data_IF_368387664781
#
_entry.id   IF_368387664781
#
_cell.length_a   1.000
_cell.length_b   1.000
_cell.length_c   1.000
_cell.angle_alpha   90.00
_cell.angle_beta   90.00
_cell.angle_gamma   90.00
#
_symmetry.space_group_name_H-M   'P 1'
#
loop_
_entity.id
_entity.type
_entity.pdbx_description
1 polymer ?
#
# COMPACT_ATOMS: atom_id res chain seq x y z
N UNK A 1 -8.08 9.53 19.68
CA UNK A 1 -9.11 8.18 20.11
C UNK A 1 -9.18 7.90 21.54
N UNK A 2 -9.57 7.14 22.40
CA UNK A 2 -9.94 7.01 23.53
C UNK A 2 -10.71 5.42 23.72
N UNK A 3 -9.84 5.28 24.19
CA UNK A 3 -10.38 3.72 24.54
C UNK A 3 -11.73 3.40 26.03
N UNK A 4 -13.10 3.33 26.02
CA UNK A 4 -13.61 3.36 27.34
C UNK A 4 -14.21 1.55 27.21
N UNK A 5 -13.76 1.06 28.35
CA UNK A 5 -14.61 -0.31 28.67
C UNK A 5 -15.75 -0.06 29.64
N UNK A 6 -16.82 0.08 29.30
CA UNK A 6 -17.93 0.07 30.18
C UNK A 6 -17.84 -0.87 31.03
N UNK A 7 -18.29 -1.23 32.39
CA UNK A 7 -18.79 -2.12 33.36
C UNK A 7 -19.96 -2.81 32.97
N UNK A 8 -20.90 -2.36 32.68
CA UNK A 8 -22.64 -2.54 32.07
C UNK A 8 -22.66 -2.16 30.86
N UNK A 9 -22.65 -3.49 30.04
CA UNK A 9 -22.76 -3.27 28.62
C UNK A 9 -24.60 -2.71 28.10
N UNK A 10 -25.01 -2.35 29.46
CA UNK A 10 -26.58 -1.52 28.90
C UNK A 10 -26.14 -0.29 28.76
N UNK A 11 -25.12 0.03 28.71
CA UNK A 11 -24.60 1.97 29.18
C UNK A 11 -24.25 2.06 27.76
N UNK A 12 -24.26 1.42 26.91
CA UNK A 12 -24.35 1.85 25.60
C UNK A 12 -25.07 2.90 24.49
N UNK A 13 -26.25 3.01 24.96
CA UNK A 13 -27.43 3.84 25.31
C UNK A 13 -27.27 4.94 25.68
N UNK A 14 -26.21 5.23 26.52
CA UNK A 14 -25.90 6.45 27.08
C UNK A 14 -24.51 7.47 25.92
N UNK A 15 -24.22 6.67 24.79
CA UNK A 15 -22.95 6.78 24.35
C UNK A 15 -23.26 7.70 23.09
N UNK A 16 -23.01 8.93 22.64
CA UNK A 16 -23.49 9.64 21.54
C UNK A 16 -22.93 8.56 20.39
N UNK A 17 -22.84 7.82 19.61
CA UNK A 17 -22.71 7.63 18.44
C UNK A 17 -21.58 8.92 17.31
N UNK A 18 -21.07 8.88 16.26
CA UNK A 18 -20.12 7.48 16.08
C UNK A 18 -18.97 7.05 17.13
N UNK A 19 -18.91 5.33 17.08
CA UNK A 19 -18.18 5.02 18.23
C UNK A 19 -17.59 3.61 17.00
N UNK A 20 -16.51 3.15 17.62
CA UNK A 20 -16.12 1.62 17.41
C UNK A 20 -16.33 0.84 18.34
N UNK A 21 -16.84 -0.13 18.07
CA UNK A 21 -17.09 -1.11 19.03
C UNK A 21 -16.18 -2.79 18.76
N UNK A 22 -16.29 -3.26 19.51
CA UNK A 22 -15.36 -4.78 19.19
C UNK A 22 -16.69 -5.89 19.76
N UNK A 23 -17.00 -6.17 18.11
CA UNK A 23 -18.49 -6.83 18.61
C UNK A 23 -18.18 -8.57 17.59
N UNK A 24 -18.53 -9.82 18.45
CA UNK A 24 -18.14 -10.73 17.71
C UNK A 24 -16.58 -11.23 16.81
N UNK A 25 -15.70 -10.50 17.54
CA UNK A 25 -14.53 -10.69 17.31
C UNK A 25 -13.67 -9.69 16.24
N UNK A 26 -14.44 -8.84 15.83
CA UNK A 26 -14.21 -7.99 14.60
C UNK A 26 -14.54 -6.05 15.11
N UNK A 27 -13.84 -5.90 14.76
CA UNK A 27 -14.31 -3.60 15.09
C UNK A 27 -15.61 -3.41 13.88
N UNK A 28 -16.49 -2.74 15.24
CA UNK A 28 -17.66 -2.61 14.16
C UNK A 28 -17.77 -0.95 14.35
N UNK A 29 -18.33 -0.61 13.62
CA UNK A 29 -18.74 1.12 13.69
C UNK A 29 -20.28 1.17 13.54
N UNK A 30 -20.80 1.84 14.69
CA UNK A 30 -21.55 1.85 15.23
C UNK A 30 -21.95 3.54 15.08
N UNK A 31 -22.66 3.74 13.96
CA UNK A 31 -23.42 5.62 13.85
C UNK A 31 -24.54 5.59 14.17
N UNK A 32 -25.68 5.06 14.40
CA UNK A 32 -26.82 5.48 15.41
C UNK A 32 -27.36 4.07 15.95
N UNK A 33 -27.79 4.72 17.50
CA UNK A 33 -28.42 3.96 18.36
C UNK A 33 -30.07 4.58 18.08
N UNK A 34 -30.96 3.73 17.40
CA UNK A 34 -32.14 4.46 17.65
C UNK A 34 -33.55 3.66 18.01
N UNK A 35 -34.78 3.87 18.45
CA UNK A 35 -35.74 2.95 18.26
C UNK A 35 -35.06 1.49 18.45
N UNK A 36 -34.59 1.15 19.50
CA UNK A 36 -33.83 -0.20 19.81
C UNK A 36 -33.18 -0.79 18.92
N UNK A 37 -32.57 -0.63 18.04
CA UNK A 37 -31.90 -0.52 17.17
C UNK A 37 -30.49 -0.12 16.98
N UNK A 38 -29.82 -0.61 16.93
CA UNK A 38 -28.40 -0.61 16.36
C UNK A 38 -27.95 -0.53 15.06
N UNK A 39 -27.44 0.39 14.11
CA UNK A 39 -27.32 0.58 13.19
C UNK A 39 -25.45 0.97 13.08
N UNK A 40 -25.04 -0.34 12.32
CA UNK A 40 -23.54 -0.63 12.35
C UNK A 40 -22.98 -1.03 10.72
N UNK A 41 -21.62 -0.62 10.72
CA UNK A 41 -21.01 -1.17 9.71
C UNK A 41 -20.27 -2.12 9.88
N UNK A 42 -20.42 -3.43 9.31
CA UNK A 42 -19.06 -4.45 9.35
C UNK A 42 -18.94 -5.44 8.16
N UNK A 43 -17.88 -5.40 8.06
CA UNK A 43 -16.90 -5.60 6.31
C UNK A 43 -17.86 -4.54 5.20
N UNK A 44 -18.03 -3.31 5.17
CA UNK A 44 -18.01 -2.55 4.34
C UNK A 44 -19.70 -2.68 4.42
N UNK A 45 -21.03 -3.31 4.69
CA UNK A 45 -22.14 -3.74 4.79
C UNK A 45 -22.69 -2.99 5.91
N UNK A 46 -23.95 -2.55 5.61
CA UNK A 46 -25.17 -1.99 6.80
C UNK A 46 -25.57 -2.65 7.41
N UNK A 47 -25.59 -2.90 9.09
CA UNK A 47 -26.54 -3.94 9.56
C UNK A 47 -27.13 -2.99 10.57
N UNK A 48 -28.66 -3.45 10.55
CA UNK A 48 -29.53 -3.02 11.58
C UNK A 48 -29.53 -4.17 12.60
N UNK A 49 -29.01 -3.91 13.56
CA UNK A 49 -29.37 -5.30 14.74
C UNK A 49 -30.01 -4.59 16.00
N UNK A 50 -30.58 -6.03 16.72
CA UNK A 50 -31.51 -5.38 17.79
C UNK A 50 -30.31 -5.22 18.59
N UNK A 51 -30.69 -4.05 19.70
CA UNK A 51 -30.08 -3.64 20.27
C UNK A 51 -29.64 -4.60 21.95
N UNK A 52 -30.32 -5.58 22.01
CA UNK A 52 -30.35 -6.57 22.45
C UNK A 52 -29.27 -7.73 22.22
N UNK A 53 -29.35 -8.12 20.95
CA UNK A 53 -28.87 -8.70 20.10
C UNK A 53 -27.39 -8.60 20.14
N UNK A 54 -26.91 -6.89 19.47
CA UNK A 54 -25.41 -6.22 19.77
C UNK A 54 -25.49 -5.97 20.96
N UNK A 55 -25.61 -5.96 22.13
CA UNK A 55 -25.03 -6.30 23.65
C UNK A 55 -24.70 -7.59 24.23
N UNK A 56 -25.10 -8.33 23.42
CA UNK A 56 -24.68 -9.68 23.84
C UNK A 56 -23.15 -10.53 23.13
N UNK A 57 -23.14 -9.69 21.87
CA UNK A 57 -21.65 -10.06 21.00
C UNK A 57 -21.02 -9.15 21.38
N UNK A 58 -21.13 -8.12 21.78
CA UNK A 58 -20.54 -6.69 22.14
C UNK A 58 -19.32 -7.05 23.92
N UNK A 59 -18.56 -6.70 23.80
CA UNK A 59 -17.14 -6.64 24.27
C UNK A 59 -17.28 -5.98 25.26
N UNK A 60 -18.08 -4.64 25.65
CA UNK A 60 -18.15 -4.00 26.14
C UNK A 60 -16.96 -2.85 26.69
N UNK A 61 -16.20 -2.96 24.80
CA UNK A 61 -14.91 -1.82 25.01
C UNK A 61 -15.53 -0.77 23.75
N UNK A 62 -15.03 0.04 23.48
CA UNK A 62 -15.44 1.20 23.18
C UNK A 62 -14.49 1.94 22.56
N UNK A 63 -14.22 2.37 21.28
CA UNK A 63 -13.37 3.19 20.95
C UNK A 63 -14.08 4.56 20.18
N UNK A 64 -13.93 5.72 21.25
CA UNK A 64 -14.78 7.08 21.03
C UNK A 64 -13.54 7.88 19.80
N UNK A 65 -13.95 8.75 18.81
CA UNK A 65 -13.36 9.58 18.22
C UNK A 65 -13.25 11.07 18.70
N UNK A 66 -12.42 11.32 19.80
CA UNK A 66 -12.37 12.92 20.14
C UNK A 66 -12.28 13.47 19.15
N UNK A 67 -12.75 14.57 18.95
CA UNK A 67 -12.33 15.53 17.39
C UNK A 67 -12.28 16.89 18.33
N UNK A 68 -10.84 17.37 18.00
CA UNK A 68 -10.43 18.91 18.16
C UNK A 68 -10.58 19.28 16.60
N UNK A 69 -10.21 20.86 16.93
CA UNK A 69 -9.71 21.60 15.76
C UNK A 69 -9.00 21.05 14.77
N UNK A 70 -7.70 20.31 15.09
CA UNK A 70 -6.11 19.92 14.52
C UNK A 70 -6.61 18.47 14.45
N UNK A 71 -7.98 17.98 14.01
CA UNK A 71 -8.27 16.49 13.98
C UNK A 71 -8.61 16.62 11.96
N UNK A 72 -7.63 17.10 11.86
CA UNK A 72 -7.45 17.15 10.14
C UNK A 72 -6.56 15.80 9.62
N UNK A 73 -7.06 14.79 8.60
CA UNK A 73 -6.09 13.92 7.78
C UNK A 73 -4.56 14.56 7.79
N UNK A 74 -3.30 13.87 8.41
CA UNK A 74 -2.54 14.56 7.99
C UNK A 74 -2.08 14.64 6.30
N UNK A 75 -1.44 15.39 6.09
CA UNK A 75 -1.32 15.77 4.74
C UNK A 75 -2.82 16.00 4.21
N UNK A 76 -3.79 16.43 4.41
CA UNK A 76 -5.19 16.45 4.22
C UNK A 76 -5.32 17.22 2.70
N UNK A 77 -4.45 18.02 2.00
CA UNK A 77 -4.24 18.99 0.83
C UNK A 77 -3.88 18.09 0.17
N UNK A 78 -3.02 17.69 -0.13
CA UNK A 78 -1.56 16.92 -0.86
C UNK A 78 -2.69 15.26 -1.07
N UNK A 79 -3.39 14.55 0.09
CA UNK A 79 -4.31 13.71 -0.37
C UNK A 79 -5.28 14.11 -1.00
N UNK A 80 -6.12 15.38 -0.96
CA UNK A 80 -7.58 15.71 -1.39
C UNK A 80 -7.26 15.98 -2.72
N UNK A 81 -6.29 16.60 -2.96
CA UNK A 81 -5.16 16.75 -4.53
C UNK A 81 -5.19 15.22 -5.55
N UNK A 82 -4.51 14.57 -4.65
CA UNK A 82 -4.54 13.17 -5.27
C UNK A 82 -5.95 12.48 -5.36
N UNK A 83 -6.86 12.57 -4.37
CA UNK A 83 -8.04 12.06 -4.32
C UNK A 83 -8.59 12.79 -5.89
N UNK A 84 -9.00 14.00 -5.92
CA UNK A 84 -9.54 14.64 -6.47
C UNK A 84 -8.85 14.44 -7.91
N UNK A 85 -7.69 14.10 -8.09
CA UNK A 85 -7.02 13.93 -9.67
C UNK A 85 -7.14 12.45 -9.84
N UNK A 86 -7.29 11.52 -8.68
CA UNK A 86 -7.87 10.02 -9.05
C UNK A 86 -9.28 9.92 -9.60
N UNK A 87 -10.24 10.99 -8.33
CA UNK A 87 -11.67 11.12 -8.94
C UNK A 87 -12.19 11.75 -10.59
N UNK A 88 -10.94 12.51 -10.87
CA UNK A 88 -11.59 13.08 -11.75
C UNK A 88 -11.39 12.14 -13.20
N UNK A 89 -9.60 11.49 -13.11
CA UNK A 89 -9.06 10.57 -13.88
C UNK A 89 -10.06 9.12 -13.84
N UNK A 90 -10.51 8.91 -13.26
CA UNK A 90 -12.11 8.30 -12.98
C UNK A 90 -13.14 8.25 -13.61
N UNK A 91 -14.02 9.42 -13.05
CA UNK A 91 -14.77 9.89 -14.08
C UNK A 91 -14.64 10.31 -15.20
N UNK A 92 -13.52 10.62 -15.58
CA UNK A 92 -12.82 10.94 -16.96
C UNK A 92 -13.19 9.92 -17.81
N UNK A 93 -12.60 8.75 -17.12
CA UNK A 93 -12.95 7.21 -17.85
C UNK A 93 -14.12 7.12 -18.53
N UNK A 94 -15.03 7.22 -17.38
CA UNK A 94 -16.42 6.93 -17.69
C UNK A 94 -17.06 7.71 -18.56
N UNK A 95 -16.32 9.07 -18.52
CA UNK A 95 -17.33 10.28 -19.11
C UNK A 95 -16.83 9.67 -20.75
N UNK A 96 -15.33 9.08 -21.14
CA UNK A 96 -14.94 8.84 -22.28
C UNK A 96 -16.01 7.72 -22.84
N UNK A 97 -15.51 6.69 -21.55
CA UNK A 97 -16.56 5.49 -21.72
C UNK A 97 -17.79 5.57 -22.36
N UNK A 98 -18.79 6.23 -22.00
CA UNK A 98 -20.17 7.02 -22.16
C UNK A 98 -20.55 7.54 -23.44
N UNK A 99 -18.85 8.83 -24.25
CA UNK A 99 -18.69 9.38 -24.92
C UNK A 99 -18.79 8.33 -26.03
N UNK A 100 -18.24 7.08 -25.63
CA UNK A 100 -17.68 5.97 -26.61
C UNK A 100 -18.98 5.63 -27.02
N UNK A 101 -19.72 4.74 -25.67
CA UNK A 101 -21.00 3.99 -25.92
C UNK A 101 -21.78 4.71 -26.58
N UNK A 102 -22.33 5.73 -26.57
CA UNK A 102 -23.49 7.39 -27.11
C UNK A 102 -22.77 7.34 -28.49
N UNK A 103 -21.22 7.51 -28.61
CA UNK A 103 -20.96 7.45 -30.23
C UNK A 103 -21.19 6.32 -31.32
N UNK A 104 -21.37 5.36 -30.26
CA UNK A 104 -21.50 3.69 -31.03
C UNK A 104 -22.75 3.26 -31.40
N UNK A 105 -23.61 4.11 -30.06
CA UNK A 105 -25.24 3.97 -30.23
C UNK A 105 -25.25 5.29 -31.39
N UNK A 106 -25.09 6.01 -31.21
CA UNK A 106 -25.33 6.85 -32.39
C UNK A 106 -25.34 6.68 -34.07
N UNK A 107 -23.88 6.10 -33.78
CA UNK A 107 -23.26 5.57 -35.25
C UNK A 107 -23.86 3.89 -35.21
N UNK A 108 -24.39 3.39 -34.73
CA UNK A 108 -24.90 2.19 -35.10
C UNK A 108 -26.01 2.14 -36.19
N UNK A 109 -27.25 2.93 -36.22
CA UNK A 109 -27.99 3.57 -37.06
C UNK A 109 -27.57 3.82 -38.38
N UNK A 110 -26.09 4.22 -38.14
CA UNK A 110 -25.34 4.62 -39.75
C UNK A 110 -24.47 3.04 -40.20
N UNK A 111 -24.33 2.40 -39.47
CA UNK A 111 -23.27 0.98 -39.72
C UNK A 111 -23.82 -0.10 -40.44
N UNK A 112 -23.41 -0.40 -41.67
CA UNK A 112 -24.03 -1.93 -42.41
C UNK A 112 -23.62 -2.72 -41.62
N UNK A 113 -24.29 -3.97 -41.71
CA UNK A 113 -24.39 -5.44 -41.22
C UNK A 113 -22.65 -6.00 -41.05
N UNK A 114 -21.92 -5.64 -42.19
CA UNK A 114 -20.75 -5.46 -42.55
C UNK A 114 -19.29 -4.98 -41.83
N UNK A 115 -19.95 -3.20 -41.82
CA UNK A 115 -19.55 -2.84 -40.23
C UNK A 115 -19.35 -3.68 -39.05
N UNK A 116 -20.61 -3.70 -38.71
CA UNK A 116 -20.98 -4.66 -37.24
C UNK A 116 -20.15 -6.07 -37.13
N UNK A 117 -19.88 -7.02 -38.23
CA UNK A 117 -19.36 -8.21 -38.27
C UNK A 117 -17.87 -7.88 -37.94
N UNK A 118 -17.61 -6.48 -38.36
CA UNK A 118 -15.63 -6.41 -38.47
C UNK A 118 -15.35 -5.79 -36.95
N UNK A 119 -16.46 -5.08 -36.54
CA UNK A 119 -16.35 -4.31 -35.53
C UNK A 119 -16.34 -5.53 -33.87
N UNK A 120 -17.23 -6.26 -34.20
CA UNK A 120 -17.67 -7.33 -33.64
C UNK A 120 -16.12 -8.40 -33.31
N UNK A 121 -15.30 -8.87 -34.38
CA UNK A 121 -14.02 -9.23 -34.48
C UNK A 121 -13.33 -8.65 -33.89
N UNK A 122 -12.83 -7.39 -34.46
CA UNK A 122 -12.51 -6.34 -33.91
C UNK A 122 -12.44 -6.42 -31.96
N UNK A 123 -13.65 -6.01 -31.65
CA UNK A 123 -13.65 -6.32 -29.56
C UNK A 123 -13.26 -7.65 -29.26
N UNK A 124 -13.18 -8.75 -30.03
CA UNK A 124 -13.03 -10.25 -30.14
C UNK A 124 -11.53 -10.21 -29.80
N UNK A 125 -10.54 -9.33 -30.55
CA UNK A 125 -8.51 -9.30 -31.00
C UNK A 125 -8.64 -8.27 -29.79
N UNK A 126 -9.23 -7.24 -29.06
CA UNK A 126 -9.07 -6.27 -28.30
C UNK A 126 -9.62 -6.96 -26.98
N UNK A 127 -10.07 -8.06 -26.89
CA UNK A 127 -10.46 -8.93 -25.42
C UNK A 127 -9.39 -9.69 -25.17
N UNK A 128 -8.90 -10.88 -26.28
CA UNK A 128 -8.29 -11.62 -26.37
C UNK A 128 -6.73 -10.93 -25.70
N UNK A 129 -6.09 -9.99 -26.61
CA UNK A 129 -4.97 -9.12 -26.56
C UNK A 129 -5.04 -8.72 -25.26
N UNK A 130 -5.22 -8.34 -24.47
CA UNK A 130 -5.58 -7.76 -23.16
C UNK A 130 -5.61 -8.70 -22.32
N UNK A 131 -5.91 -9.92 -22.28
CA UNK A 131 -5.74 -11.12 -21.64
C UNK A 131 -4.51 -11.85 -21.83
N UNK A 132 -3.49 -11.24 -22.70
CA UNK A 132 -2.36 -11.85 -23.07
C UNK A 132 -1.30 -10.43 -22.33
N UNK A 133 -1.50 -8.77 -22.42
CA UNK A 133 -1.30 -8.43 -21.84
C UNK A 133 -1.25 -8.32 -20.21
N UNK A 134 -2.21 -8.87 -20.17
CA UNK A 134 -2.21 -9.83 -18.05
C UNK A 134 -1.39 -10.56 -17.91
N UNK A 135 -1.62 -11.57 -18.65
CA UNK A 135 -0.61 -12.24 -18.51
C UNK A 135 0.72 -12.52 -18.54
N UNK A 136 1.24 -11.62 -19.45
CA UNK A 136 2.93 -10.78 -19.45
C UNK A 136 2.92 -10.34 -17.92
N UNK A 137 2.25 -9.29 -17.75
CA UNK A 137 1.88 -8.75 -16.22
C UNK A 137 2.12 -9.46 -15.00
N UNK A 138 1.62 -10.82 -15.17
CA UNK A 138 1.85 -11.78 -13.90
C UNK A 138 0.34 -11.68 -13.10
N UNK A 139 -0.82 -10.88 -13.62
CA UNK A 139 -1.74 -10.17 -12.76
C UNK A 139 -2.16 -11.89 -12.85
N UNK A 140 -3.21 -12.15 -11.72
CA UNK A 140 -3.77 -13.56 -11.78
C UNK A 140 -5.11 -12.82 -12.40
N UNK A 141 -5.43 -13.44 -13.05
CA UNK A 141 -6.85 -13.66 -14.18
C UNK A 141 -7.87 -14.99 -13.99
N UNK A 142 -8.34 -15.06 -13.24
CA UNK A 142 -9.27 -16.46 -13.58
C UNK A 142 -9.38 -16.95 -15.23
N UNK A 143 -10.25 -15.74 -16.05
CA UNK A 143 -10.39 -16.14 -17.27
C UNK A 143 -9.18 -16.29 -18.13
N UNK A 144 -8.51 -15.76 -17.70
CA UNK A 144 -6.88 -15.69 -18.55
C UNK A 144 -6.14 -17.75 -18.55
N UNK A 145 -6.52 -17.51 -16.94
CA UNK A 145 -5.78 -19.27 -16.60
C UNK A 145 -6.97 -20.00 -17.44
N UNK A 146 -7.85 -19.90 -17.31
CA UNK A 146 -8.75 -20.92 -17.63
C UNK A 146 -8.53 -21.05 -19.46
N UNK A 147 -8.66 -19.82 -20.18
CA UNK A 147 -8.11 -19.76 -21.30
C UNK A 147 -6.68 -20.42 -22.05
N UNK A 148 -5.75 -20.75 -21.03
CA UNK A 148 -4.81 -21.11 -20.96
C UNK A 148 -4.85 -22.31 -20.55
N UNK A 149 -5.22 -23.25 -19.89
CA UNK A 149 -6.02 -24.53 -19.60
C UNK A 149 -6.44 -25.23 -20.64
N UNK A 150 -7.37 -24.55 -21.73
CA UNK A 150 -8.09 -25.40 -22.03
C UNK A 150 -7.37 -26.38 -23.57
N UNK A 151 -5.99 -26.25 -23.58
CA UNK A 151 -4.98 -27.28 -24.10
C UNK A 151 -3.83 -27.80 -23.25
N UNK A 152 -4.55 -29.30 -23.33
CA UNK A 152 -3.56 -30.10 -21.95
C UNK A 152 -2.40 -29.57 -22.83
N UNK A 153 -1.14 -29.21 -20.91
CA UNK A 153 -0.40 -29.15 -20.78
C UNK A 153 0.37 -27.63 -21.86
N UNK A 154 -0.53 -26.66 -21.87
CA UNK A 154 0.29 -25.50 -22.53
C UNK A 154 0.49 -24.22 -21.35
N UNK A 155 1.83 -24.11 -21.43
CA UNK A 155 2.08 -22.70 -20.50
C UNK A 155 2.08 -21.45 -21.64
N UNK A 156 1.14 -20.43 -21.54
CA UNK A 156 1.36 -19.16 -21.84
C UNK A 156 2.92 -18.48 -21.93
N UNK A 157 2.91 -18.62 -20.52
CA UNK A 157 3.92 -17.82 -20.22
C UNK A 157 5.42 -18.13 -21.14
N UNK A 158 5.65 -19.70 -21.50
CA UNK A 158 7.12 -19.62 -22.42
C UNK A 158 7.37 -19.06 -23.69
N UNK A 159 6.04 -18.98 -24.17
CA UNK A 159 6.07 -18.10 -25.67
C UNK A 159 6.52 -16.82 -25.25
N UNK A 160 5.07 -15.63 -24.04
CA UNK A 160 5.28 -14.87 -23.78
C UNK A 160 6.78 -14.11 -23.20
N UNK A 161 7.26 -15.02 -22.54
CA UNK A 161 9.11 -14.91 -21.99
C UNK A 161 9.74 -14.97 -23.31
N UNK A 162 9.43 -15.49 -23.89
CA UNK A 162 10.83 -15.68 -25.09
C UNK A 162 11.47 -14.34 -25.27
N UNK A 163 12.83 -14.93 -25.64
CA UNK A 163 13.78 -13.65 -26.63
C UNK A 163 13.38 -13.01 -27.87
N UNK A 164 12.49 -14.07 -28.62
CA UNK A 164 11.47 -13.64 -29.65
C UNK A 164 10.23 -12.73 -29.51
N UNK A 165 9.80 -12.84 -28.64
CA UNK A 165 8.16 -11.90 -28.07
C UNK A 165 8.81 -10.84 -28.16
N UNK A 166 10.14 -9.69 -27.79
CA UNK A 166 10.22 -8.54 -28.42
C UNK A 166 10.41 -7.82 -29.57
N UNK A 167 9.84 -7.28 -30.28
CA UNK A 167 9.79 -6.86 -31.49
C UNK A 167 10.95 -5.70 -31.27
N UNK A 168 12.49 -5.69 -31.95
CA UNK A 168 13.33 -5.00 -31.54
C UNK A 168 14.14 -4.61 -30.29
N UNK A 169 13.44 -5.93 -29.55
CA UNK A 169 14.29 -5.93 -27.93
C UNK A 169 13.40 -5.12 -27.44
N UNK A 170 12.10 -3.90 -27.35
CA UNK A 170 11.88 -3.20 -26.51
C UNK A 170 10.44 -3.19 -26.95
N UNK A 171 9.53 -3.67 -27.82
CA UNK A 171 7.82 -3.73 -27.95
C UNK A 171 7.64 -5.14 -27.81
N UNK A 172 6.97 -5.53 -27.04
CA UNK A 172 6.27 -7.13 -27.50
C UNK A 172 5.37 -7.31 -27.89
N UNK A 173 5.17 -8.60 -28.94
CA UNK A 173 4.18 -8.76 -30.06
C UNK A 173 2.80 -8.69 -29.16
N UNK A 174 2.84 -8.74 -28.14
CA UNK A 174 1.66 -8.30 -27.36
C UNK A 174 0.81 -7.20 -27.11
N UNK A 175 2.12 -6.04 -27.14
CA UNK A 175 1.52 -4.38 -27.11
C UNK A 175 1.41 -4.33 -28.49
N UNK A 176 2.63 -4.81 -29.63
CA UNK A 176 2.09 -4.88 -30.89
C UNK A 176 0.22 -5.08 -31.01
N UNK A 177 0.18 -6.63 -31.07
CA UNK A 177 -1.28 -6.65 -31.55
C UNK A 177 -2.42 -5.79 -30.48
N UNK A 178 -2.22 -6.03 -29.26
CA UNK A 178 -3.09 -4.77 -28.54
C UNK A 178 -3.65 -3.53 -29.31
N UNK A 179 -2.03 -3.04 -29.60
CA UNK A 179 -2.33 -1.57 -29.94
C UNK A 179 -3.18 -1.55 -31.69
N UNK A 180 -2.65 -2.48 -32.93
CA UNK A 180 -3.51 -2.95 -33.73
C UNK A 180 -5.03 -3.04 -33.50
N UNK A 181 -5.33 -4.06 -32.38
CA UNK A 181 -6.54 -4.05 -32.26
C UNK A 181 -7.15 -2.97 -32.13
N UNK A 182 -6.91 -2.37 -31.43
CA UNK A 182 -7.47 -0.84 -30.59
C UNK A 182 -7.45 0.54 -31.71
N UNK A 183 -6.63 0.75 -32.49
CA UNK A 183 -6.14 1.73 -33.63
C UNK A 183 -7.04 1.24 -34.68
N UNK A 184 -7.01 -0.02 -34.89
CA UNK A 184 -8.21 -0.66 -36.10
C UNK A 184 -10.06 -0.37 -35.94
N UNK A 185 -9.85 -0.72 -34.44
CA UNK A 185 -11.22 -0.38 -34.02
C UNK A 185 -11.84 1.16 -34.19
N UNK A 186 -11.11 2.09 -33.41
CA UNK A 186 -11.22 3.25 -32.96
C UNK A 186 -11.30 3.60 -34.92
N UNK A 187 -10.76 3.43 -35.85
CA UNK A 187 -10.35 3.89 -37.11
C UNK A 187 -11.65 3.28 -38.07
N UNK A 188 -12.03 2.22 -37.64
CA UNK A 188 -13.54 1.70 -38.22
C UNK A 188 -14.44 2.27 -37.69
N UNK A 189 -14.58 2.96 -36.99
CA UNK A 189 -15.58 3.60 -35.83
C UNK A 189 -15.64 5.57 -36.71
N UNK A 190 -14.63 5.86 -37.09
CA UNK A 190 -14.60 6.91 -37.65
C UNK A 190 -14.90 7.10 -38.92
N UNK A 191 -15.02 6.16 -39.99
CA UNK A 191 -15.25 6.13 -40.90
C UNK A 191 -15.38 4.53 -42.17
N UNK A 192 -16.23 4.47 -43.18
CA UNK A 192 -15.88 2.88 -43.92
C UNK A 192 -14.81 3.12 -44.72
N UNK A 193 -14.50 5.17 -45.19
CA UNK A 193 -13.45 4.80 -45.98
C UNK A 193 -11.97 4.53 -45.51
N UNK A 194 -12.07 3.94 -44.04
CA UNK A 194 -10.77 3.92 -43.75
C UNK A 194 -10.42 2.34 -43.13
N UNK A 195 -11.54 1.67 -43.71
CA UNK A 195 -11.53 0.16 -43.79
C UNK A 195 -10.67 -0.41 -44.72
N UNK A 196 -10.85 0.06 -45.81
CA UNK A 196 -9.73 -0.13 -47.01
C UNK A 196 -8.38 -0.01 -46.74
N UNK A 197 -7.93 1.27 -45.93
CA UNK A 197 -6.48 1.19 -45.49
C UNK A 197 -6.29 0.25 -44.12
N UNK A 198 -7.03 -0.02 -43.46
CA UNK A 198 -6.90 -1.23 -42.63
C UNK A 198 -6.81 -2.15 -42.98
N UNK A 199 -7.64 -2.79 -44.26
CA UNK A 199 -7.30 -3.85 -44.94
C UNK A 199 -6.24 -4.61 -44.99
N UNK A 200 -5.47 -3.25 -45.83
CA UNK A 200 -3.82 -3.49 -46.75
C UNK A 200 -3.20 -3.54 -45.01
N UNK A 201 -3.04 -2.69 -43.52
CA UNK A 201 -2.64 -3.19 -42.56
C UNK A 201 -2.62 -4.34 -41.85
N UNK A 202 -4.23 -4.98 -42.05
CA UNK A 202 -4.01 -6.20 -42.00
C UNK A 202 -3.52 -7.38 -42.37
N UNK A 203 -3.43 -7.39 -44.13
CA UNK A 203 -2.73 -8.17 -44.84
C UNK A 203 -1.35 -7.65 -44.31
N UNK A 204 -0.51 -7.05 -44.01
CA UNK A 204 0.62 -6.73 -43.50
C UNK A 204 1.27 -7.58 -42.19
N UNK A 205 -0.11 -7.85 -41.33
CA UNK A 205 -0.06 -8.50 -40.11
C UNK A 205 -0.40 -10.17 -40.15
N UNK A 206 -0.57 -10.91 -41.51
CA UNK A 206 -0.33 -11.95 -42.23
C UNK A 206 0.75 -13.14 -42.07
N UNK A 207 1.68 -12.57 -42.05
CA UNK A 207 2.86 -13.01 -42.50
C UNK A 207 3.66 -13.08 -40.97
N UNK A 208 3.89 -11.87 -40.44
CA UNK A 208 3.48 -12.25 -38.66
C UNK A 208 2.86 -13.81 -38.22
N UNK A 209 1.68 -13.61 -38.39
CA UNK A 209 1.14 -14.47 -37.86
C UNK A 209 1.27 -16.42 -38.11
N UNK A 210 2.03 -16.90 -39.39
CA UNK A 210 2.63 -17.21 -39.84
C UNK A 210 4.35 -18.07 -39.34
N UNK A 211 4.33 -16.98 -39.39
CA UNK A 211 5.78 -16.80 -38.17
C UNK A 211 5.89 -17.08 -37.02
N UNK A 212 4.83 -16.38 -36.44
CA UNK A 212 4.85 -16.96 -34.41
C UNK A 212 3.89 -18.53 -34.25
N UNK A 213 3.66 -19.02 -35.34
CA UNK A 213 2.88 -20.49 -35.85
C UNK A 213 3.96 -21.16 -35.54
N UNK A 214 4.99 -20.51 -36.57
CA UNK A 214 6.38 -21.63 -36.80
C UNK A 214 6.94 -21.42 -35.52
N UNK A 215 7.46 -20.63 -35.01
CA UNK A 215 7.98 -20.07 -33.70
C UNK A 215 7.70 -20.77 -32.92
N UNK A 216 6.39 -20.78 -32.37
CA UNK A 216 5.48 -21.71 -31.08
C UNK A 216 5.90 -23.09 -31.07
N UNK A 217 6.05 -23.75 -32.64
CA UNK A 217 5.69 -25.20 -33.03
C UNK A 217 7.33 -25.77 -33.13
N UNK A 218 8.05 -24.85 -33.42
CA UNK A 218 9.70 -25.36 -33.83
C UNK A 218 10.61 -25.11 -32.91
N UNK A 219 10.76 -23.90 -32.15
CA UNK A 219 11.19 -23.27 -31.24
C UNK A 219 11.17 -23.58 -29.94
N UNK A 220 10.10 -22.56 -29.49
CA UNK A 220 9.46 -22.79 -28.05
C UNK A 220 8.39 -24.70 -27.93
N UNK A 221 8.35 -25.27 -28.94
CA UNK A 221 7.63 -26.52 -28.64
C UNK A 221 6.53 -26.40 -27.34
N UNK A 222 5.81 -25.18 -27.63
CA UNK A 222 4.21 -24.92 -26.50
C UNK A 222 3.89 -24.14 -27.41
N UNK A 223 2.70 -24.32 -27.22
CA UNK A 223 1.67 -23.73 -28.18
C UNK A 223 0.93 -23.01 -26.86
N UNK A 224 0.59 -21.46 -27.44
CA UNK A 224 -0.05 -20.41 -26.98
C UNK A 224 -1.91 -20.02 -27.44
N UNK A 225 -2.67 -20.95 -26.50
CA UNK A 225 -3.83 -20.44 -27.32
C UNK A 225 -4.62 -19.15 -27.80
N UNK A 226 -4.19 -18.44 -27.12
CA UNK A 226 -4.51 -17.28 -26.83
C UNK A 226 -3.92 -16.41 -27.98
N UNK A 227 -2.48 -16.41 -28.69
CA UNK A 227 -1.88 -15.87 -29.36
C UNK A 227 -2.32 -16.66 -30.78
N UNK A 228 -2.64 -17.94 -30.85
CA UNK A 228 -3.19 -19.07 -32.15
C UNK A 228 -4.76 -18.34 -31.81
N UNK A 229 -5.88 -17.46 -30.84
CA UNK A 229 -7.22 -17.43 -31.10
C UNK A 229 -6.51 -15.60 -31.93
N UNK A 230 -5.70 -14.95 -31.21
CA UNK A 230 -4.99 -13.45 -32.05
C UNK A 230 -4.93 -13.70 -33.61
N UNK A 231 -4.54 -14.81 -34.18
CA UNK A 231 -3.97 -14.86 -34.79
C UNK A 231 -5.54 -15.29 -36.07
N UNK A 232 -6.12 -16.39 -35.29
CA UNK A 232 -7.51 -16.44 -36.02
C UNK A 232 -8.52 -15.51 -36.26
N UNK A 233 -8.45 -14.63 -35.07
CA UNK A 233 -9.02 -13.32 -35.46
C UNK A 233 -8.39 -12.12 -36.57
N UNK A 234 -7.32 -12.41 -37.05
CA UNK A 234 -6.66 -12.16 -37.99
C UNK A 234 -6.54 -12.45 -39.33
N UNK A 235 -6.59 -13.46 -39.10
CA UNK A 235 -7.33 -14.32 -40.70
C UNK A 235 -8.84 -14.28 -40.73
N UNK A 236 -9.67 -14.14 -39.74
CA UNK A 236 -11.24 -14.01 -39.81
C UNK A 236 -11.34 -12.67 -40.28
N UNK A 237 -10.69 -11.43 -39.84
CA UNK A 237 -10.59 -10.30 -40.59
C UNK A 237 -10.39 -10.27 -41.79
N UNK A 238 -9.17 -10.34 -42.13
CA UNK A 238 -8.72 -10.88 -43.42
C UNK A 238 -9.88 -11.30 -44.14
N UNK A 239 -10.79 -12.49 -43.96
CA UNK A 239 -11.82 -13.25 -44.55
C UNK A 239 -13.18 -12.27 -44.98
N UNK A 240 -12.89 -11.62 -43.90
CA UNK A 240 -14.60 -10.73 -43.86
C UNK A 240 -14.23 -9.29 -44.66
N UNK A 241 -12.91 -8.68 -44.48
CA UNK A 241 -12.46 -7.81 -45.92
C UNK A 241 -12.96 -8.56 -47.46
N UNK A 242 -12.26 -9.81 -47.37
CA UNK A 242 -12.21 -10.26 -48.84
C UNK A 242 -13.76 -10.07 -49.51
N UNK A 243 -14.66 -11.12 -48.48
CA UNK A 243 -15.78 -11.13 -48.61
C UNK A 243 -16.52 -9.72 -49.37
N UNK A 244 -16.87 -8.85 -48.52
CA UNK A 244 -16.89 -7.47 -48.48
C UNK A 244 -16.30 -7.00 -49.49
N UNK A 245 -15.43 -6.88 -50.12
CA UNK A 245 -14.67 -6.26 -51.07
C UNK A 245 -14.18 -4.79 -50.74
N UNK A 246 -13.91 -4.66 -49.60
CA UNK A 246 -13.03 -3.94 -48.71
C UNK A 246 -11.21 -3.80 -49.47
N UNK A 247 -10.91 -4.51 -50.37
CA UNK A 247 -9.61 -4.38 -51.02
C UNK A 247 -9.13 -3.14 -52.27
N UNK A 248 -10.90 -2.46 -52.74
CA UNK A 248 -10.32 -1.72 -53.76
C UNK A 248 -10.07 -0.12 -52.93
N UNK A 249 -8.94 0.40 -53.27
CA UNK A 249 -8.97 1.79 -52.81
C UNK A 249 -9.06 2.47 -53.92
N UNK A 250 -10.58 3.35 -53.82
CA UNK A 250 -10.68 4.08 -54.96
C UNK A 250 -10.06 5.21 -54.91
N UNK A 251 -9.14 5.93 -54.06
CA UNK A 251 -8.53 7.17 -54.35
C UNK A 251 -7.14 7.06 -53.28
N UNK A 252 -6.12 6.28 -53.87
CA UNK A 252 -4.81 6.42 -52.47
C UNK A 252 -4.68 7.95 -51.90
N UNK A 253 -4.74 8.08 -51.41
CA UNK A 253 -4.55 9.31 -50.13
C UNK A 253 -3.45 9.21 -49.30
N UNK A 254 -2.11 9.61 -49.35
CA UNK A 254 -0.89 9.85 -49.02
C UNK A 254 -1.24 10.02 -47.39
N UNK A 255 -1.76 11.18 -47.25
CA UNK A 255 -2.08 12.21 -46.36
C UNK A 255 -3.29 11.04 -44.92
N UNK A 256 -3.79 10.44 -45.35
CA UNK A 256 -4.86 9.49 -44.58
C UNK A 256 -3.65 8.26 -44.33
N UNK A 257 -3.07 7.93 -45.39
CA UNK A 257 -2.01 6.59 -44.89
C UNK A 257 -1.06 7.16 -43.98
N UNK A 258 -0.69 8.76 -43.59
CA UNK A 258 0.24 9.19 -43.02
C UNK A 258 -0.46 9.39 -41.32
N UNK A 259 -1.51 9.51 -41.71
CA UNK A 259 -2.49 9.88 -40.49
C UNK A 259 -2.56 8.96 -40.14
N UNK A 260 -3.02 7.27 -40.43
CA UNK A 260 -3.16 5.83 -40.01
C UNK A 260 -1.82 5.56 -39.11
N UNK A 261 -0.86 5.60 -40.09
CA UNK A 261 0.71 5.08 -39.58
C UNK A 261 0.82 5.69 -38.03
N UNK A 262 0.61 7.13 -38.26
CA UNK A 262 1.10 8.16 -36.82
C UNK A 262 -0.07 7.76 -35.87
N UNK A 263 -1.28 7.02 -35.59
CA UNK A 263 -2.31 6.75 -34.96
C UNK A 263 -1.75 5.19 -34.49
N UNK A 264 -1.17 4.48 -35.04
CA UNK A 264 -0.92 2.84 -35.08
C UNK A 264 0.34 3.33 -34.01
N UNK A 265 1.26 4.56 -34.33
CA UNK A 265 2.57 4.14 -33.82
C UNK A 265 2.38 5.22 -32.59
N UNK A 266 1.33 6.19 -32.19
CA UNK A 266 0.82 7.13 -31.10
C UNK A 266 -0.12 5.67 -30.38
N UNK A 267 -0.72 4.77 -30.18
CA UNK A 267 -1.55 3.75 -29.62
C UNK A 267 -0.50 2.81 -28.97
N UNK A 268 0.72 2.66 -30.02
CA UNK A 268 1.90 1.31 -29.65
C UNK A 268 2.91 1.89 -28.35
N UNK A 269 3.00 3.22 -28.44
CA UNK A 269 3.94 3.85 -27.63
C UNK A 269 2.86 4.20 -26.27
N UNK A 270 1.60 4.61 -25.90
CA UNK A 270 1.03 4.62 -25.33
C UNK A 270 0.62 3.76 -24.62
N UNK A 271 0.62 2.47 -24.72
CA UNK A 271 0.34 0.77 -24.41
C UNK A 271 1.47 0.86 -23.55
N UNK A 272 2.50 0.72 -24.72
CA UNK A 272 3.80 0.70 -23.77
C UNK A 272 4.64 1.01 -23.10
N UNK A 273 4.07 2.64 -22.53
CA UNK A 273 4.29 3.74 -21.67
C UNK A 273 3.13 3.12 -20.87
N UNK A 274 1.50 2.99 -20.70
CA UNK A 274 1.28 2.33 -19.52
C UNK A 274 1.69 1.13 -19.19
N UNK A 275 2.12 0.29 -19.63
CA UNK A 275 2.74 -1.00 -19.11
C UNK A 275 3.83 -0.96 -18.46
N UNK A 276 4.86 0.19 -18.44
CA UNK A 276 5.76 -0.18 -18.11
C UNK A 276 5.52 1.05 -16.75
N UNK A 277 4.32 2.30 -16.76
CA UNK A 277 4.05 1.98 -15.29
C UNK A 277 3.54 1.21 -14.40
N UNK A 278 2.73 0.14 -15.11
CA UNK A 278 1.81 -1.30 -14.43
C UNK A 278 2.96 -2.05 -13.65
N UNK A 279 4.25 -2.43 -14.90
CA UNK A 279 4.83 -3.16 -14.11
C UNK A 279 5.51 -2.83 -13.00
N UNK A 280 6.38 -1.40 -12.72
CA UNK A 280 6.80 -0.42 -11.90
C UNK A 280 5.90 -0.45 -10.75
N UNK A 281 4.60 -0.55 -10.52
CA UNK A 281 3.46 -0.37 -9.78
C UNK A 281 3.46 -1.51 -8.99
N UNK A 282 3.38 -2.92 -9.84
CA UNK A 282 3.32 -3.70 -9.21
C UNK A 282 4.08 -4.88 -8.90
N UNK A 283 5.60 -4.47 -9.16
CA UNK A 283 6.90 -4.67 -8.45
C UNK A 283 7.49 -4.22 -7.19
N UNK A 284 7.22 -3.15 -7.07
CA UNK A 284 7.11 -2.69 -5.72
C UNK A 284 6.06 -2.99 -4.49
N UNK A 285 4.77 -4.08 -4.79
CA UNK A 285 3.91 -4.07 -3.79
C UNK A 285 4.50 -5.70 -3.52
N UNK A 286 4.88 -6.31 -4.53
CA UNK A 286 5.15 -7.64 -4.17
C UNK A 286 7.32 -7.94 -3.95
N UNK A 287 7.95 -6.70 -3.95
CA UNK A 287 9.41 -6.81 -3.26
C UNK A 287 9.11 -6.01 -1.59
N UNK A 288 8.32 -4.90 -1.43
CA UNK A 288 8.05 -5.13 0.34
C UNK A 288 7.35 -5.99 0.82
N UNK A 289 6.24 -6.50 0.16
CA UNK A 289 5.64 -8.07 1.14
C UNK A 289 7.25 -9.11 1.15
N UNK A 290 7.53 -9.03 0.06
CA UNK A 290 8.90 -10.42 0.48
C UNK A 290 9.73 -9.93 1.55
N UNK A 291 10.32 -8.88 1.13
CA UNK A 291 11.14 -7.67 2.38
C UNK A 291 10.58 -7.31 3.54
N UNK A 292 9.02 -7.40 3.99
CA UNK A 292 8.39 -7.91 5.19
C UNK A 292 8.45 -8.75 5.69
N UNK A 293 8.37 -10.14 4.92
CA UNK A 293 8.38 -11.41 5.52
C UNK A 293 10.20 -11.79 6.27
N UNK A 294 11.23 -11.52 5.36
CA UNK A 294 12.21 -11.78 5.91
C UNK A 294 12.15 -11.03 7.14
N UNK A 295 11.96 -9.51 7.09
CA UNK A 295 12.15 -8.75 8.74
C UNK A 295 11.31 -9.38 9.46
N UNK A 296 10.21 -9.99 9.37
CA UNK A 296 9.47 -10.56 10.62
C UNK A 296 9.80 -11.91 10.52
N UNK A 297 10.68 -12.74 10.14
CA UNK A 297 11.63 -13.77 10.49
C UNK A 297 11.98 -13.26 11.79
N UNK A 298 12.07 -14.51 12.70
CA UNK A 298 13.20 -13.75 14.11
C UNK A 298 14.45 -13.84 14.32
N UNK A 299 14.49 -15.33 13.52
CA UNK A 299 15.88 -15.50 13.50
C UNK A 299 17.21 -14.53 12.75
N UNK A 300 16.22 -13.56 11.09
CA UNK A 300 17.20 -12.86 10.96
C UNK A 300 16.94 -11.43 11.51
N UNK A 301 16.26 -11.29 12.45
CA UNK A 301 16.57 -10.32 13.35
C UNK A 301 17.33 -10.49 14.78
N UNK A 302 17.58 -11.84 14.83
CA UNK A 302 18.41 -11.95 16.01
C UNK A 302 19.39 -11.99 15.66
N UNK A 303 19.83 -12.76 14.75
CA UNK A 303 21.08 -12.74 14.05
C UNK A 303 21.87 -11.09 13.94
N UNK A 304 20.52 -10.14 13.01
CA UNK A 304 21.27 -9.41 13.01
C UNK A 304 21.26 -7.99 14.24
N UNK A 305 20.57 -8.34 15.24
CA UNK A 305 20.63 -7.50 16.48
C UNK A 305 21.89 -8.11 17.12
N UNK A 306 22.14 -9.37 17.45
CA UNK A 306 23.39 -10.07 18.00
C UNK A 306 24.51 -9.67 17.51
N UNK A 307 24.58 -9.35 16.10
CA UNK A 307 26.08 -8.52 14.91
C UNK A 307 25.87 -7.13 15.49
N UNK A 308 25.27 -6.57 15.99
CA UNK A 308 25.63 -5.35 16.76
C UNK A 308 26.15 -5.01 17.61
N UNK A 309 26.19 -3.52 18.32
CA UNK A 309 27.57 -3.28 19.86
C UNK A 309 26.52 -3.80 20.45
N UNK A 310 26.97 -4.68 21.70
CA UNK A 310 26.44 -4.52 22.88
C UNK A 310 26.63 -3.72 23.99
N UNK A 311 26.19 -3.34 24.37
CA UNK A 311 26.84 -2.37 25.79
C UNK A 311 25.90 -2.93 26.85
N UNK A 312 26.55 -2.97 28.21
CA UNK A 312 26.09 -3.40 29.55
C UNK A 312 25.05 -2.67 30.33
N UNK A 313 24.17 -3.32 30.32
CA UNK A 313 22.87 -2.46 30.91
C UNK A 313 21.66 -3.78 31.33
N UNK A 314 21.54 -3.38 32.42
CA UNK A 314 20.71 -3.83 32.90
C UNK A 314 19.59 -3.02 33.76
N UNK A 315 18.30 -3.99 34.28
CA UNK A 315 17.12 -3.10 34.52
C UNK A 315 17.73 -2.38 35.91
N UNK A 316 18.78 -2.54 36.84
CA UNK A 316 19.24 -2.07 37.39
C UNK A 316 19.77 0.00 36.90
N UNK A 317 20.03 -0.38 35.95
CA UNK A 317 20.98 0.90 35.22
C UNK A 317 20.02 2.08 35.59
N UNK A 318 18.84 2.01 35.33
CA UNK A 318 17.95 3.57 35.45
C UNK A 318 16.69 2.61 36.05
N UNK A 319 15.99 3.34 37.35
CA UNK A 319 14.72 3.04 37.83
C UNK A 319 13.17 3.68 36.94
N UNK A 320 13.77 4.48 35.73
CA UNK A 320 12.74 5.13 35.42
C UNK A 320 12.12 4.27 33.84
N UNK A 321 11.21 3.61 34.39
CA UNK A 321 10.75 2.14 33.60
C UNK A 321 9.47 2.67 33.11
N UNK A 322 8.94 1.90 32.07
CA UNK A 322 7.45 2.00 31.43
C UNK A 322 7.24 0.88 30.95
N UNK A 323 5.80 0.19 31.15
CA UNK A 323 5.16 -0.33 30.49
C UNK A 323 5.51 -1.59 31.69
N UNK A 324 5.83 -3.23 31.28
CA UNK A 324 6.31 -4.60 32.43
C UNK A 324 7.71 -4.75 32.92
N UNK A 325 7.74 -4.20 34.10
CA UNK A 325 9.21 -4.54 34.75
C UNK A 325 9.26 -5.76 34.54
N UNK A 326 8.90 -6.80 34.23
CA UNK A 326 8.79 -7.98 34.71
C UNK A 326 8.91 -8.66 33.04
N UNK A 327 9.31 -8.00 32.18
CA UNK A 327 9.23 -8.54 30.69
C UNK A 327 10.66 -9.29 30.36
N UNK A 328 10.84 -9.98 30.11
CA UNK A 328 11.98 -10.91 29.38
C UNK A 328 13.49 -9.57 28.44
N UNK A 329 11.97 -9.15 27.94
CA UNK A 329 12.95 -7.65 26.43
C UNK A 329 12.68 -6.42 27.44
N UNK A 330 14.27 -5.87 27.75
CA UNK A 330 14.38 -4.60 28.23
C UNK A 330 14.67 -3.93 27.04
N UNK A 331 13.85 -2.89 26.97
CA UNK A 331 13.97 -1.58 25.77
C UNK A 331 15.05 -0.75 26.43
N UNK A 332 16.35 -0.31 26.47
CA UNK A 332 16.82 0.69 26.83
C UNK A 332 16.94 1.95 25.76
N UNK A 333 16.40 2.85 25.88
CA UNK A 333 16.36 4.12 25.60
C UNK A 333 17.31 5.59 26.11
N UNK A 334 19.27 5.78 25.50
CA UNK A 334 19.69 6.85 25.64
C UNK A 334 19.35 8.30 25.19
N UNK A 335 18.03 9.05 25.95
CA UNK A 335 17.45 10.13 24.86
C UNK A 335 17.73 11.69 25.75
N UNK A 336 17.78 12.81 25.00
CA UNK A 336 18.40 14.21 25.58
C UNK A 336 16.62 14.35 25.52
N UNK A 337 16.46 15.20 26.82
CA UNK A 337 15.31 16.05 26.78
C UNK A 337 14.65 17.15 25.53
N UNK A 338 15.97 17.80 25.30
CA UNK A 338 16.47 19.07 24.22
C UNK A 338 16.07 18.50 22.56
N UNK A 339 16.58 17.55 22.32
CA UNK A 339 16.69 16.76 21.10
C UNK A 339 15.29 16.32 20.23
N UNK A 340 14.90 16.84 18.93
CA UNK A 340 13.73 16.24 18.21
C UNK A 340 13.84 15.42 17.95
N UNK A 341 14.68 14.31 17.47
CA UNK A 341 14.53 13.14 16.97
C UNK A 341 14.46 12.58 18.56
N UNK A 342 14.58 13.20 19.48
CA UNK A 342 14.18 12.04 20.95
C UNK A 342 12.90 11.87 21.09
N UNK A 343 12.13 13.60 21.09
CA UNK A 343 10.49 13.30 21.41
C UNK A 343 9.67 12.95 20.55
N UNK A 344 10.38 12.64 18.92
CA UNK A 344 9.85 11.90 17.88
C UNK A 344 9.78 10.12 18.65
N UNK A 345 11.14 10.00 19.03
CA UNK A 345 11.24 8.59 19.34
C UNK A 345 10.38 8.19 20.77
N UNK A 346 10.49 8.84 21.49
CA UNK A 346 9.03 8.94 22.93
C UNK A 346 7.79 8.82 21.89
N UNK A 347 7.40 9.72 21.33
CA UNK A 347 5.83 9.07 20.74
C UNK A 347 5.57 7.80 20.32
N UNK A 348 6.79 7.46 19.59
CA UNK A 348 6.74 6.09 18.70
C UNK A 348 7.06 5.20 19.92
N UNK A 349 7.44 4.94 20.90
CA UNK A 349 7.74 4.03 22.41
C UNK A 349 6.49 3.98 22.97
N UNK A 350 5.71 5.48 23.07
CA UNK A 350 3.89 5.71 23.57
C UNK A 350 3.29 4.30 23.24
N UNK A 351 3.76 4.93 21.60
CA UNK A 351 2.77 3.88 20.57
C UNK A 351 3.13 2.39 20.67
N UNK A 352 4.16 1.58 20.57
CA UNK A 352 4.65 0.61 21.16
C UNK A 352 3.99 0.38 22.30
N UNK A 353 4.20 0.67 23.24
CA UNK A 353 3.85 0.45 24.51
C UNK A 353 2.10 0.10 24.82
N UNK A 354 1.53 1.34 23.89
CA UNK A 354 -0.04 0.93 24.18
C UNK A 354 -0.48 -0.06 22.94
N UNK A 355 0.14 -1.00 22.42
CA UNK A 355 -0.05 -2.13 21.18
C UNK A 355 0.35 -3.21 22.20
N UNK A 356 1.83 -3.20 22.99
CA UNK A 356 2.20 -4.22 23.60
C UNK A 356 3.05 -4.39 24.68
N UNK A 357 2.29 -3.31 25.80
CA UNK A 357 2.74 -3.28 26.75
C UNK A 357 3.01 -4.31 27.92
N UNK A 358 2.47 -5.45 27.99
CA UNK A 358 2.87 -7.00 28.75
C UNK A 358 4.12 -7.12 28.10
N UNK A 359 4.26 -7.01 26.68
CA UNK A 359 6.16 -8.02 26.75
C UNK A 359 7.16 -7.11 26.44
N UNK A 360 7.15 -6.00 26.79
CA UNK A 360 8.56 -5.09 27.00
C UNK A 360 8.64 -3.90 28.11
N UNK A 361 9.91 -4.17 28.55
CA UNK A 361 10.18 -3.17 29.56
C UNK A 361 11.08 -2.13 28.80
N UNK A 362 10.61 -0.77 29.41
CA UNK A 362 11.25 0.55 28.34
C UNK A 362 11.87 0.87 29.48
N UNK A 363 12.86 1.33 29.04
CA UNK A 363 14.02 2.32 30.76
C UNK A 363 14.53 3.49 30.09
N UNK A 364 14.34 4.33 30.51
CA UNK A 364 15.06 5.51 30.22
C UNK A 364 16.10 5.86 31.06
N UNK A 365 17.35 6.33 29.84
CA UNK A 365 18.55 7.45 30.28
C UNK A 365 18.68 8.34 29.95
N UNK A 366 18.63 9.49 30.49
CA UNK A 366 19.18 10.81 30.08
C UNK A 366 20.00 11.22 29.72
N UNK A 367 20.33 11.99 28.90
CA UNK A 367 21.77 12.91 28.71
C UNK A 367 21.30 14.18 28.62
N UNK A 368 22.43 15.06 28.44
CA UNK A 368 22.36 16.46 27.87
C UNK A 368 23.69 17.10 26.75
N UNK A 369 23.13 17.91 26.15
CA UNK A 369 24.10 18.26 25.10
C UNK A 369 25.56 19.23 25.89
N UNK A 370 25.25 19.51 27.03
CA UNK A 370 25.84 20.24 27.91
C UNK A 370 25.48 20.28 29.92
N UNK A 371 26.53 20.59 30.70
CA UNK A 371 26.26 20.81 31.80
C UNK A 371 25.09 21.66 32.18
N UNK A 372 24.42 23.08 31.97
CA UNK A 372 23.72 23.91 32.07
C UNK A 372 22.33 23.13 31.52
N UNK A 373 22.10 22.35 31.11
CA UNK A 373 21.08 21.56 30.53
C UNK A 373 20.51 20.82 31.01
N UNK A 374 21.99 20.18 31.87
CA UNK A 374 21.53 18.44 32.71
C UNK A 374 20.45 19.10 34.05
N UNK A 375 20.15 20.42 34.41
CA UNK A 375 18.90 20.42 35.23
C UNK A 375 17.15 19.71 34.51
N UNK A 376 17.23 19.93 33.29
CA UNK A 376 16.00 18.73 32.27
C UNK A 376 15.66 17.60 32.84
N UNK A 377 17.34 16.94 32.69
CA UNK A 377 17.38 15.34 33.14
C UNK A 377 16.59 15.60 34.55
N UNK A 378 17.36 15.82 36.04
CA UNK A 378 16.62 15.84 37.20
C UNK A 378 15.18 16.44 37.00
N UNK A 379 14.24 17.65 36.33
CA UNK A 379 13.30 17.60 36.25
C UNK A 379 12.46 16.24 35.84
N UNK A 380 12.74 15.50 34.80
CA UNK A 380 12.26 14.44 34.65
C UNK A 380 12.18 13.42 34.96
N UNK A 381 13.67 13.29 36.30
CA UNK A 381 13.83 12.16 37.12
C UNK A 381 12.62 12.22 37.94
N UNK A 382 12.87 13.54 38.38
CA UNK A 382 12.00 14.20 39.80
C UNK A 382 10.55 13.56 39.29
N UNK A 383 10.20 14.16 38.13
CA UNK A 383 8.73 13.81 37.99
C UNK A 383 8.41 12.09 37.93
N UNK A 384 9.03 11.68 37.39
CA UNK A 384 9.00 10.20 37.38
C UNK A 384 9.19 9.53 39.20
N UNK A 385 9.96 9.90 39.90
CA UNK A 385 9.73 9.39 41.02
C UNK A 385 8.56 10.24 41.78
N UNK A 386 8.26 10.95 41.63
CA UNK A 386 6.90 12.04 42.19
C UNK A 386 5.66 11.49 41.81
N UNK A 387 5.66 10.86 40.64
CA UNK A 387 4.39 10.41 40.29
C UNK A 387 3.86 9.38 39.44
N UNK A 388 5.87 8.52 39.44
CA UNK A 388 5.20 7.12 38.74
C UNK A 388 5.08 6.94 37.35
N UNK A 389 4.66 5.75 36.91
CA UNK A 389 5.15 5.00 35.75
C UNK A 389 3.83 5.64 34.85
N UNK A 390 2.44 5.66 35.19
CA UNK A 390 1.22 5.95 34.19
C UNK A 390 1.14 7.92 33.90
N UNK A 391 1.16 8.35 34.90
CA UNK A 391 0.79 9.59 34.97
C UNK A 391 2.48 10.70 34.68
N UNK A 392 3.47 9.83 34.52
CA UNK A 392 4.87 10.28 34.19
C UNK A 392 4.80 10.61 32.30
N UNK A 393 4.15 9.72 32.11
CA UNK A 393 4.38 9.70 30.39
C UNK A 393 3.26 10.96 29.67
N UNK A 394 2.98 11.24 30.33
CA UNK A 394 1.49 12.01 30.07
C UNK A 394 2.58 13.65 30.28
N UNK A 395 3.34 13.73 31.18
CA UNK A 395 4.22 14.96 31.89
C UNK A 395 5.42 14.36 31.02
N UNK A 396 5.71 13.88 30.10
CA UNK A 396 6.53 13.72 29.32
C UNK A 396 6.81 14.10 27.68
N UNK A 397 5.58 13.61 27.67
CA UNK A 397 4.63 14.08 26.35
C UNK A 397 4.91 15.83 26.05
N UNK A 398 4.30 16.02 27.19
CA UNK A 398 4.14 17.79 27.87
C UNK A 398 5.39 18.35 27.93
N UNK A 399 6.68 17.81 27.93
CA UNK A 399 8.01 18.21 28.31
C UNK A 399 8.37 18.41 26.51
N UNK A 400 8.56 17.05 25.99
CA UNK A 400 9.06 16.59 24.34
C UNK A 400 8.12 17.99 23.85
N UNK A 401 6.74 18.37 24.25
CA UNK A 401 6.43 19.06 23.08
C UNK A 401 6.81 20.77 23.54
N UNK A 402 6.53 21.20 24.36
CA UNK A 402 6.71 22.52 25.06
C UNK A 402 7.50 22.66 26.09
N UNK A 403 7.52 22.01 26.93
CA UNK A 403 7.73 22.06 28.13
C UNK A 403 9.89 22.59 28.52
N UNK A 404 10.32 21.53 27.25
CA UNK A 404 11.89 22.01 26.91
C UNK A 404 12.55 23.64 26.64
N UNK A 405 11.42 24.40 26.37
CA UNK A 405 11.69 25.53 26.16
C UNK A 405 11.13 26.85 27.50
N UNK A 406 10.49 25.94 28.30
CA UNK A 406 10.28 26.47 29.53
C UNK A 406 10.54 26.20 30.72
N UNK A 407 11.69 26.09 31.28
CA UNK A 407 12.39 24.94 32.19
C UNK A 407 11.98 25.06 33.60
N UNK A 408 12.27 26.79 33.81
CA UNK A 408 11.86 26.80 35.41
C UNK A 408 10.37 27.05 35.33
N UNK A 409 9.37 27.59 34.79
CA UNK A 409 7.59 27.24 34.77
C UNK A 409 7.29 26.06 34.84
N UNK A 410 8.00 24.93 34.19
CA UNK A 410 7.45 23.22 34.02
C UNK A 410 7.87 22.95 35.68
N UNK A 411 9.02 23.18 36.15
CA UNK A 411 9.49 22.97 37.89
C UNK A 411 8.28 22.73 38.86
N UNK A 412 8.26 24.48 38.52
CA UNK A 412 7.27 25.44 39.26
C UNK A 412 5.92 24.72 39.24
N UNK A 413 5.23 24.72 38.19
CA UNK A 413 3.52 24.21 37.88
C UNK A 413 3.78 22.87 37.85
N UNK A 414 4.78 21.96 38.08
CA UNK A 414 4.42 20.64 38.40
C UNK A 414 4.83 20.57 39.69
N UNK A 415 5.06 21.11 40.35
CA UNK A 415 5.30 21.02 42.00
C UNK A 415 6.74 20.18 42.06
N UNK A 416 7.70 20.20 41.13
CA UNK A 416 8.79 19.34 41.10
C UNK A 416 9.89 20.09 42.38
N UNK A 417 10.76 18.65 42.97
CA UNK A 417 11.82 18.93 44.05
C UNK A 417 12.78 18.05 43.64
N UNK A 418 14.01 18.34 43.66
CA UNK A 418 15.30 18.11 42.84
C UNK A 418 15.64 17.36 44.54
N UNK A 419 15.57 16.34 44.82
CA UNK A 419 15.97 15.71 46.36
C UNK A 419 17.28 14.59 45.76
N UNK A 420 17.71 14.31 47.33
CA UNK A 420 18.76 13.19 46.96
C UNK A 420 18.83 12.22 45.78
N UNK A 421 17.26 11.40 46.29
CA UNK A 421 17.11 10.17 45.44
C UNK A 421 17.32 10.99 43.76
N UNK A 422 16.96 12.04 43.21
CA UNK A 422 16.66 12.13 42.12
C UNK A 422 18.35 12.27 41.55
N UNK A 423 19.50 13.06 42.67
CA UNK A 423 20.34 13.11 42.54
C UNK A 423 21.27 11.85 42.03
N UNK A 424 21.10 10.84 43.00
CA UNK A 424 21.27 9.73 42.97
C UNK A 424 20.88 8.77 41.77
N UNK A 425 19.63 9.02 40.77
CA UNK A 425 19.14 8.55 39.90
C UNK A 425 20.51 9.13 38.14
N UNK A 426 20.15 10.59 39.02
CA UNK A 426 21.22 11.72 37.69
C UNK A 426 22.66 11.02 37.71
N UNK A 427 23.14 10.89 38.86
CA UNK A 427 24.37 10.29 38.70
C UNK A 427 24.79 8.99 38.18
N UNK A 428 23.64 7.68 38.05
CA UNK A 428 23.84 6.49 37.76
C UNK A 428 23.69 6.68 36.61
N UNK A 429 22.50 7.81 35.51
CA UNK A 429 22.78 7.98 34.45
C UNK A 429 24.44 8.29 33.56
N UNK A 430 24.57 9.32 34.31
CA UNK A 430 26.01 10.32 33.49
C UNK A 430 27.09 8.88 33.96
N UNK A 431 26.94 8.02 34.92
CA UNK A 431 28.22 6.96 34.84
C UNK A 431 28.24 6.11 33.94
N UNK A 432 26.78 5.89 33.63
CA UNK A 432 26.79 4.69 32.61
C UNK A 432 26.82 4.91 31.30
N UNK A 433 26.57 5.93 31.02
CA UNK A 433 26.91 7.07 30.18
C UNK A 433 28.30 7.41 30.23
N UNK A 434 29.29 7.57 30.86
CA UNK A 434 30.70 7.74 30.76
C UNK A 434 31.08 6.25 30.53
N UNK A 435 30.52 5.53 31.04
CA UNK A 435 31.01 3.64 31.00
C UNK A 435 31.41 3.31 29.23
N UNK A 436 29.83 3.56 29.22
CA UNK A 436 29.20 3.25 27.37
C UNK A 436 30.50 4.45 26.50
N UNK A 437 30.38 5.21 26.75
CA UNK A 437 30.78 6.49 26.27
C UNK A 437 29.94 6.50 24.66
N UNK A 438 28.56 6.25 25.11
CA UNK A 438 27.58 6.41 24.01
C UNK A 438 27.01 7.98 23.90
N UNK A 439 27.25 8.84 22.67
CA UNK A 439 27.22 10.38 22.40
C UNK A 439 25.75 10.45 21.77
N UNK A 440 25.72 9.43 21.09
CA UNK A 440 24.18 9.49 19.50
C UNK A 440 22.52 10.01 20.68
N UNK A 441 21.86 10.23 20.58
CA UNK A 441 20.37 10.15 20.88
C UNK A 441 19.64 11.35 19.66
N UNK A 442 18.54 10.16 19.49
CA UNK A 442 17.86 8.68 20.50
C UNK A 442 18.86 7.60 20.27
N UNK A 443 19.77 6.51 21.13
CA UNK A 443 20.07 5.50 20.87
C UNK A 443 19.06 4.59 21.57
N UNK A 444 18.57 3.09 20.82
CA UNK A 444 18.01 1.89 21.31
C UNK A 444 18.69 1.03 21.33
N UNK A 445 18.52 0.03 22.83
CA UNK A 445 19.36 -1.08 22.76
C UNK A 445 17.98 -1.84 23.17
N UNK A 446 18.07 -3.37 22.90
CA UNK A 446 17.29 -4.30 23.32
C UNK A 446 17.80 -5.01 23.50
N UNK A 447 17.93 -5.75 24.87
CA UNK A 447 18.57 -6.63 26.03
C UNK A 447 20.34 -5.99 25.80
N UNK A 448 20.73 -4.56 25.51
CA UNK A 448 21.77 -4.43 25.36
C UNK A 448 22.66 -4.29 24.25
N UNK A 449 21.86 -4.62 22.76
CA UNK A 449 22.44 -4.62 21.56
C UNK A 449 21.91 -3.21 20.69
N UNK A 450 22.14 -2.31 20.73
CA UNK A 450 21.68 -1.94 19.69
C UNK A 450 20.84 -2.09 17.99
N UNK A 451 19.58 -1.17 18.38
CA UNK A 451 18.65 -1.69 17.10
C UNK A 451 19.33 -1.80 15.63
N UNK A 452 19.05 -2.72 14.94
CA UNK A 452 19.60 -2.64 13.85
C UNK A 452 19.10 -1.84 13.10
N UNK A 453 19.71 -1.05 12.24
CA UNK A 453 19.24 0.08 11.02
C UNK A 453 18.15 -0.16 10.39
N UNK A 454 18.21 -1.36 10.11
CA UNK A 454 16.87 -2.37 8.87
C UNK A 454 15.60 -2.04 9.35
N UNK A 455 15.41 -2.38 10.96
CA UNK A 455 14.48 -2.39 11.92
C UNK A 455 13.55 -0.82 12.70
N UNK A 456 12.75 -0.68 12.47
CA UNK A 456 12.18 0.19 13.30
C UNK A 456 11.38 0.08 14.42
N UNK A 457 10.50 0.89 15.70
CA UNK A 457 10.69 0.17 16.95
C UNK A 457 9.22 0.05 16.55
N UNK A 458 8.62 -0.24 16.22
CA UNK A 458 7.23 -0.48 15.43
C UNK A 458 7.23 -1.79 15.01
N UNK A 459 8.38 -2.28 14.14
CA UNK A 459 8.61 -3.32 13.93
C UNK A 459 8.64 -4.77 15.32
N UNK A 460 9.26 -4.27 15.87
CA UNK A 460 8.86 -5.13 17.77
C UNK A 460 7.81 -5.29 18.17
N UNK A 461 6.50 -4.15 17.80
CA UNK A 461 4.57 -4.41 17.92
C UNK A 461 4.52 -6.37 17.08
N UNK A 462 5.47 -6.82 16.80
CA UNK A 462 5.01 -7.51 15.63
C UNK A 462 5.40 -8.63 15.73
N UNK A 463 7.09 -8.42 16.05
CA UNK A 463 7.79 -9.66 16.16
C UNK A 463 7.67 -10.45 17.45
N UNK A 464 7.99 -11.51 17.66
CA UNK A 464 7.55 -12.73 18.96
C UNK A 464 9.10 -13.00 18.74
N UNK A 465 9.84 -12.07 20.17
CA UNK A 465 11.62 -12.25 20.44
C UNK A 465 11.61 -13.31 21.53
N UNK A 466 11.97 -14.63 20.80
CA UNK A 466 12.27 -15.34 21.87
C UNK A 466 13.70 -15.64 21.70
N UNK A 467 14.21 -15.52 23.41
CA UNK A 467 15.50 -15.87 23.48
C UNK A 467 16.25 -16.25 24.41
N UNK A 468 15.75 -17.44 23.96
CA UNK A 468 16.31 -19.44 24.68
C UNK A 468 17.55 -19.62 23.35
#
# INVERSE_FOLDING_TARGET
MLAIRLKDKQQVLNIDPPFIAYASNDFVLVKQIKNAKVKCLFNNEYLDIALEEFVSIWSGVLLMIETNDRTIEPDYFENRKREFIDKMLSNLLWIIALLICVFYFVFVALFTMESIAILSALLGGIYVSFLLLQKQLKVQSAYADKLCSLFNKSNCNSVLESDAAKFLGVFSWSEIGFAYFVSTFFMCLVGTSWISYCTWINVCALPFSLWSVWYQRFKVKQWCPMCLIVMGIFWLLFIMHLYFGYFNIQSFDLVKLLWLMMLYALSLLIIHQSLSIFRAALSKQELVYELNNVKMNEDVFMALLKSNQYYDVLLSTSHIMFGNPKAKTLITILTNPHCEPCAKMHFRLNNLLNKASDKYCIQYIFSSFNESLSISNKILIAAYLRYGMEDTVKLYDKWFKEGKYKISTFLDQNNLEINESVEQEYLAHETWIKKTKLRTTPTILINGYELPMQYKIEDLGLLEIDWN
#
